data_IF_109022193018
#
_entry.id   IF_109022193018
#
_cell.length_a   1.000
_cell.length_b   1.000
_cell.length_c   1.000
_cell.angle_alpha   90.00
_cell.angle_beta   90.00
_cell.angle_gamma   90.00
#
_symmetry.space_group_name_H-M   'P 1'
#
loop_
_entity.id
_entity.type
_entity.pdbx_description
1 polymer ?
#
# COMPACT_ATOMS: atom_id res chain seq x y z
N UNK A 1 2.41 -15.01 30.66
CA UNK A 1 1.73 -14.16 29.39
C UNK A 1 0.58 -13.44 30.68
N UNK A 2 0.99 -12.87 31.66
CA UNK A 2 -0.47 -12.42 32.56
C UNK A 2 -0.38 -10.95 32.62
N UNK A 3 0.22 -9.98 32.14
CA UNK A 3 0.42 -8.62 32.42
C UNK A 3 -0.38 -8.16 31.73
N UNK A 4 -1.33 -8.10 31.04
CA UNK A 4 -2.50 -7.02 30.04
C UNK A 4 -2.46 -6.02 30.89
N UNK A 5 -1.66 -4.88 30.42
CA UNK A 5 -2.13 -3.66 30.95
C UNK A 5 -3.82 -3.37 30.78
N UNK A 6 -3.91 -3.89 29.61
CA UNK A 6 -6.04 -3.75 29.25
C UNK A 6 -6.64 -4.25 30.48
N UNK A 7 -6.10 -4.71 31.12
CA UNK A 7 -6.83 -5.63 32.83
C UNK A 7 -6.72 -4.35 33.68
N UNK A 8 -5.69 -3.46 33.73
CA UNK A 8 -5.50 -2.37 35.05
C UNK A 8 -6.51 -1.06 34.24
N UNK A 9 -7.12 -1.26 33.07
CA UNK A 9 -7.81 0.03 32.11
C UNK A 9 -9.17 -0.27 32.85
N UNK A 10 -9.97 0.54 33.13
CA UNK A 10 -11.25 0.67 33.79
C UNK A 10 -12.03 0.63 32.67
N UNK A 11 -13.36 0.10 32.62
CA UNK A 11 -14.38 -0.70 31.78
C UNK A 11 -14.48 0.62 30.71
N UNK A 12 -14.73 1.41 30.96
CA UNK A 12 -15.22 2.87 30.25
C UNK A 12 -14.09 3.86 29.59
N UNK A 13 -12.72 2.86 29.73
CA UNK A 13 -11.82 3.76 29.28
C UNK A 13 -11.10 2.71 27.99
N UNK A 14 -11.82 1.38 28.39
CA UNK A 14 -11.06 0.23 27.30
C UNK A 14 -11.28 0.36 26.17
N UNK A 15 -11.35 1.67 25.25
CA UNK A 15 -11.60 1.91 24.29
C UNK A 15 -10.46 2.63 23.83
N UNK A 16 -10.19 1.52 22.80
CA UNK A 16 -8.65 1.79 21.75
C UNK A 16 -9.52 2.39 20.76
N UNK A 17 -8.92 3.42 20.34
CA UNK A 17 -9.27 4.10 18.84
C UNK A 17 -8.84 2.89 18.03
N UNK A 18 -9.23 2.70 17.31
CA UNK A 18 -9.37 1.72 16.03
C UNK A 18 -9.17 2.73 14.68
N UNK A 19 -7.87 3.28 14.97
CA UNK A 19 -6.99 3.89 14.31
C UNK A 19 -7.60 3.41 12.43
N UNK A 20 -8.21 4.23 12.18
CA UNK A 20 -8.75 3.83 10.67
C UNK A 20 -7.56 3.95 9.45
N UNK A 21 -7.03 2.67 9.20
CA UNK A 21 -6.02 3.03 8.84
C UNK A 21 -5.94 3.32 6.96
N UNK A 22 -7.58 3.26 7.02
CA UNK A 22 -7.82 3.33 5.59
C UNK A 22 -7.72 4.67 4.81
N UNK A 23 -6.98 6.08 5.38
CA UNK A 23 -7.07 7.37 5.03
C UNK A 23 -5.62 7.66 4.89
N UNK A 24 -4.44 7.15 5.40
CA UNK A 24 -2.78 7.51 4.73
C UNK A 24 -2.41 6.02 4.48
N UNK A 25 -2.77 5.03 4.52
CA UNK A 25 -2.49 3.85 3.52
C UNK A 25 -2.76 4.01 1.62
N UNK A 26 -3.64 4.67 1.50
CA UNK A 26 -3.75 4.69 0.08
C UNK A 26 -3.66 5.85 -0.71
N UNK A 27 -2.96 6.68 0.28
CA UNK A 27 -2.33 7.99 -0.49
C UNK A 27 -0.99 7.69 -0.68
N UNK A 28 0.11 6.45 -0.15
CA UNK A 28 0.91 5.87 0.24
C UNK A 28 2.06 6.08 -1.33
N UNK A 29 2.98 7.25 -1.39
CA UNK A 29 3.31 6.77 -3.07
C UNK A 29 4.96 6.37 -3.38
N UNK A 30 5.29 5.46 -3.09
CA UNK A 30 6.63 4.66 -3.74
C UNK A 30 7.16 4.42 -5.11
N UNK A 31 8.48 4.99 -4.37
CA UNK A 31 9.12 4.00 -5.93
C UNK A 31 9.85 2.75 -5.58
N UNK A 32 9.77 2.54 -7.02
CA UNK A 32 9.53 0.94 -7.09
C UNK A 32 10.76 0.61 -8.80
N UNK A 33 11.26 -0.47 -8.52
CA UNK A 33 12.03 -0.88 -9.61
C UNK A 33 11.24 -2.29 -9.92
N UNK A 34 11.36 -2.44 -11.51
CA UNK A 34 10.51 -3.84 -11.74
C UNK A 34 11.82 -4.60 -12.20
N UNK A 35 11.23 -6.08 -11.37
CA UNK A 35 12.60 -6.83 -12.01
C UNK A 35 12.44 -8.33 -12.61
N UNK A 36 11.10 -8.07 -13.11
CA UNK A 36 10.55 -9.60 -13.98
C UNK A 36 10.05 -9.00 -15.04
N UNK A 37 10.51 -9.45 -16.35
CA UNK A 37 9.31 -8.99 -17.58
C UNK A 37 7.94 -9.76 -17.66
N UNK A 38 7.45 -9.08 -18.16
CA UNK A 38 5.96 -9.94 -18.70
C UNK A 38 4.97 -9.85 -17.72
N UNK A 39 4.74 -8.55 -16.97
CA UNK A 39 4.01 -8.08 -16.03
C UNK A 39 2.66 -7.51 -16.40
N UNK A 40 1.31 -7.99 -16.01
CA UNK A 40 -0.15 -7.20 -16.43
C UNK A 40 0.53 -5.44 -16.06
N UNK A 41 -0.02 -4.76 -17.13
CA UNK A 41 -0.60 -3.11 -16.53
C UNK A 41 -1.45 -3.01 -15.27
N UNK A 42 -1.01 -2.51 -14.57
CA UNK A 42 -1.36 -2.09 -13.13
C UNK A 42 -2.33 -0.81 -13.06
N UNK A 43 -3.82 -1.02 -12.71
CA UNK A 43 -4.55 0.31 -12.40
C UNK A 43 -4.01 1.31 -11.46
N UNK A 44 -3.45 2.30 -12.11
CA UNK A 44 -2.91 3.43 -11.06
C UNK A 44 -4.45 4.53 -11.09
N UNK A 45 -4.80 5.51 -9.79
CA UNK A 45 -5.97 6.49 -9.57
C UNK A 45 -4.62 7.89 -10.72
N UNK A 46 -5.55 8.61 -12.15
CA UNK A 46 -5.19 9.61 -12.30
C UNK A 46 -5.25 10.94 -11.73
N UNK A 47 -3.65 10.72 -11.65
CA UNK A 47 -3.73 12.88 -11.55
C UNK A 47 -4.62 13.41 -11.61
N UNK A 48 -5.24 13.45 -13.23
CA UNK A 48 -5.90 14.75 -13.35
C UNK A 48 -7.55 14.46 -13.13
N UNK A 49 -7.66 13.01 -13.07
CA UNK A 49 -9.29 12.95 -12.75
C UNK A 49 -9.25 11.84 -11.56
N UNK A 50 -9.57 12.05 -10.72
CA UNK A 50 -9.84 11.12 -9.10
C UNK A 50 -10.45 9.92 -9.59
N UNK A 51 -11.72 10.53 -10.59
CA UNK A 51 -12.47 8.86 -10.72
C UNK A 51 -12.19 8.39 -11.76
N UNK A 52 -11.15 7.91 -12.43
CA UNK A 52 -10.51 7.76 -13.51
C UNK A 52 -9.00 7.29 -13.16
N UNK A 53 -8.74 5.85 -13.91
CA UNK A 53 -7.49 5.06 -13.83
C UNK A 53 -6.93 4.97 -14.88
N UNK A 54 -5.64 5.40 -14.74
CA UNK A 54 -4.52 4.67 -16.09
C UNK A 54 -3.69 3.51 -16.05
N UNK A 55 -3.79 2.57 -16.82
CA UNK A 55 -3.23 1.53 -16.83
C UNK A 55 -1.50 1.99 -17.08
N UNK A 56 -0.69 1.28 -16.30
CA UNK A 56 0.69 1.77 -16.04
C UNK A 56 1.14 0.47 -16.33
N UNK A 57 2.05 0.72 -17.83
CA UNK A 57 3.05 -0.49 -18.25
C UNK A 57 4.25 -0.97 -17.45
N UNK A 58 4.42 -1.94 -17.03
CA UNK A 58 5.72 -2.34 -16.03
C UNK A 58 6.63 -3.07 -16.78
N UNK A 59 7.45 -2.26 -17.82
CA UNK A 59 8.47 -3.03 -18.29
C UNK A 59 9.50 -3.31 -17.41
N UNK A 60 10.91 -4.44 -17.20
CA UNK A 60 11.88 -4.92 -16.74
C UNK A 60 13.10 -4.19 -16.56
N UNK A 61 13.47 -3.66 -15.48
CA UNK A 61 14.47 -2.20 -15.30
C UNK A 61 14.00 -0.67 -14.92
N UNK A 62 12.58 -1.06 -15.68
CA UNK A 62 11.82 0.62 -15.46
C UNK A 62 12.16 0.85 -13.72
N UNK A 63 11.36 1.90 -13.82
CA UNK A 63 11.52 2.65 -12.22
C UNK A 63 10.14 3.85 -12.10
N UNK A 64 9.56 3.24 -11.29
CA UNK A 64 8.25 4.55 -11.37
C UNK A 64 7.89 4.63 -10.00
N UNK A 65 6.91 6.03 -9.86
CA UNK A 65 6.74 6.31 -8.89
C UNK A 65 5.07 6.26 -8.48
N UNK A 66 4.19 4.98 -8.01
CA UNK A 66 3.12 4.49 -8.17
C UNK A 66 2.30 4.45 -6.15
N UNK A 67 1.20 4.72 -6.45
CA UNK A 67 0.46 4.25 -5.19
C UNK A 67 0.70 2.88 -4.63
N UNK A 68 1.02 2.85 -3.15
CA UNK A 68 1.81 1.39 -2.48
C UNK A 68 0.63 0.43 -2.97
N UNK A 69 -0.90 0.62 -2.80
CA UNK A 69 -1.87 -0.25 -2.67
C UNK A 69 -2.22 -0.91 -3.75
N UNK A 70 -1.60 -0.12 -5.44
CA UNK A 70 -1.87 -0.62 -6.13
C UNK A 70 -0.56 -1.94 -6.55
N UNK A 71 0.48 -1.67 -6.04
CA UNK A 71 1.72 -2.80 -5.97
C UNK A 71 2.42 -3.40 -4.96
N UNK A 72 1.69 -3.69 -3.97
CA UNK A 72 1.00 -4.49 -3.24
C UNK A 72 1.52 -6.22 -3.45
N UNK A 73 0.61 -6.53 -4.18
CA UNK A 73 0.57 -7.59 -4.75
C UNK A 73 2.31 -7.96 -5.14
N UNK A 74 2.54 -7.20 -6.20
CA UNK A 74 3.71 -8.05 -7.09
C UNK A 74 4.81 -7.38 -6.00
N UNK A 75 5.27 -6.95 -5.08
CA UNK A 75 6.33 -6.53 -4.33
C UNK A 75 6.04 -8.00 -3.30
N UNK A 76 5.09 -8.58 -2.52
CA UNK A 76 4.93 -9.96 -2.18
C UNK A 76 5.05 -11.02 -3.01
N UNK A 77 5.23 -11.15 -4.48
CA UNK A 77 5.41 -11.87 -5.63
C UNK A 77 7.43 -11.61 -6.06
N UNK A 78 8.01 -10.54 -5.27
CA UNK A 78 9.01 -10.22 -5.51
C UNK A 78 9.14 -9.63 -6.89
N UNK A 79 7.97 -9.68 -7.47
CA UNK A 79 8.55 -8.75 -8.95
C UNK A 79 8.57 -7.83 -9.31
N UNK A 80 8.50 -6.73 -7.91
CA UNK A 80 9.17 -5.48 -7.96
C UNK A 80 10.10 -5.49 -6.69
N UNK A 81 11.18 -4.51 -6.51
CA UNK A 81 11.50 -3.79 -5.49
C UNK A 81 11.17 -2.60 -5.25
N UNK A 82 11.39 -1.89 -3.71
CA UNK A 82 10.95 -0.90 -3.63
C UNK A 82 12.50 -0.14 -3.34
N UNK A 83 12.46 1.15 -3.49
CA UNK A 83 13.85 1.64 -3.69
C UNK A 83 13.86 2.91 -2.21
#
# INVERSE_FOLDING_TARGET
FEDSFLKQIPASMKWLPIVSNNSETDSTRVFIEVLKDGLEDIPIPNMADPNSEIFLRLEQGSRHFVPFNCIKHLLERSDICLL
#
